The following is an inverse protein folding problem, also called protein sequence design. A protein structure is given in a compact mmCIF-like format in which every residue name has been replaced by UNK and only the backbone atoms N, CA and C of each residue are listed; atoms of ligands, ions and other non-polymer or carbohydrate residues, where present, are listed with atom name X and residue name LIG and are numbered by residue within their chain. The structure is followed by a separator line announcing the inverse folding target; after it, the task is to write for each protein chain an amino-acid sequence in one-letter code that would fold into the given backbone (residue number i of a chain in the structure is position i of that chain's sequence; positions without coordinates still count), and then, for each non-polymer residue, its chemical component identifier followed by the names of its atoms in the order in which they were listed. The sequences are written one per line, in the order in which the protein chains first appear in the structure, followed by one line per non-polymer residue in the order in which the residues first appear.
data_IF_742173834907
#
_entry.id   IF_742173834907
#
_cell.length_a   1.000
_cell.length_b   1.000
_cell.length_c   1.000
_cell.angle_alpha   90.00
_cell.angle_beta   90.00
_cell.angle_gamma   90.00
#
_symmetry.space_group_name_H-M   'P 1'
#
loop_
_entity.id
_entity.type
_entity.pdbx_description
1 polymer ?
#
# COMPACT_ATOMS: atom_id res chain seq x y z
N UNK A 1 -15.30 5.57 -19.06
CA UNK A 1 -15.34 5.13 -20.03
C UNK A 1 -16.52 4.20 -20.18
N UNK A 2 -17.63 4.07 -21.03
CA UNK A 2 -18.35 2.78 -21.19
C UNK A 2 -17.38 1.73 -22.02
N UNK A 3 -16.94 0.74 -21.86
CA UNK A 3 -16.59 0.03 -22.49
C UNK A 3 -17.29 -0.93 -23.66
N UNK A 4 -18.76 -0.62 -24.03
CA UNK A 4 -19.71 -0.94 -24.96
C UNK A 4 -19.89 -0.23 -26.00
N UNK A 5 -19.32 1.06 -26.05
CA UNK A 5 -18.77 2.37 -26.91
C UNK A 5 -17.84 1.77 -27.86
N UNK A 6 -16.91 0.83 -27.36
CA UNK A 6 -16.05 0.59 -28.38
C UNK A 6 -16.19 -0.57 -28.93
N UNK A 7 -17.76 -0.63 -29.48
CA UNK A 7 -18.51 -2.00 -29.83
C UNK A 7 -18.91 -1.06 -31.03
N UNK A 8 -19.26 -1.85 -32.18
CA UNK A 8 -20.09 -1.72 -33.31
C UNK A 8 -19.59 -0.75 -34.20
N UNK A 9 -20.13 -0.09 -34.93
CA UNK A 9 -19.61 1.01 -36.10
C UNK A 9 -18.61 2.04 -35.89
N UNK A 10 -18.94 2.46 -34.83
CA UNK A 10 -18.34 3.66 -34.01
C UNK A 10 -17.12 3.67 -33.28
N UNK A 11 -16.63 2.34 -33.36
CA UNK A 11 -15.73 2.19 -32.44
C UNK A 11 -14.51 2.78 -32.38
N UNK A 12 -14.25 2.91 -33.99
CA UNK A 12 -12.80 3.20 -34.20
C UNK A 12 -12.68 4.80 -34.16
N UNK A 13 -14.02 5.52 -33.69
CA UNK A 13 -13.95 6.95 -33.48
C UNK A 13 -13.71 6.82 -31.97
N UNK A 14 -14.58 6.47 -31.44
CA UNK A 14 -14.25 6.39 -29.81
C UNK A 14 -13.11 5.71 -29.52
N UNK A 15 -12.69 4.86 -29.93
CA UNK A 15 -11.26 4.67 -29.19
C UNK A 15 -10.18 5.69 -29.38
N UNK A 16 -10.13 6.79 -30.85
CA UNK A 16 -9.31 7.58 -31.24
C UNK A 16 -9.51 8.95 -29.62
N UNK A 17 -10.54 8.73 -29.91
CA UNK A 17 -11.14 9.81 -28.81
C UNK A 17 -10.28 9.86 -27.34
N UNK A 18 -11.12 8.23 -27.04
CA UNK A 18 -9.94 7.75 -25.59
C UNK A 18 -8.37 8.08 -25.92
N UNK A 19 -7.92 7.68 -26.62
CA UNK A 19 -6.54 7.36 -27.08
C UNK A 19 -6.23 8.68 -26.95
N UNK A 20 -6.48 9.69 -27.78
CA UNK A 20 -5.89 11.44 -27.51
C UNK A 20 -6.30 11.97 -26.16
N UNK A 21 -7.48 11.28 -25.55
CA UNK A 21 -7.50 12.29 -24.10
C UNK A 21 -6.78 12.25 -23.08
N UNK A 22 -6.57 13.55 -22.20
CA UNK A 22 -5.30 13.91 -21.61
C UNK A 22 -5.78 12.86 -20.41
N UNK A 23 -6.34 12.27 -19.96
CA UNK A 23 -6.68 11.35 -19.18
C UNK A 23 -5.87 9.98 -18.82
N UNK A 24 -5.78 9.68 -20.55
CA UNK A 24 -5.28 8.38 -20.95
C UNK A 24 -6.47 7.23 -20.20
N UNK A 25 -7.46 7.53 -20.04
CA UNK A 25 -8.61 6.72 -20.04
C UNK A 25 -8.36 4.87 -20.39
N UNK A 26 -8.23 4.58 -21.15
CA UNK A 26 -7.26 3.55 -21.68
C UNK A 26 -6.09 3.01 -21.08
N UNK A 27 -5.62 3.32 -20.22
CA UNK A 27 -4.36 3.05 -19.44
C UNK A 27 -4.82 2.57 -18.24
N UNK A 28 -4.39 0.77 -17.94
CA UNK A 28 -4.78 0.44 -16.98
C UNK A 28 -4.15 0.56 -15.81
N UNK A 29 -4.26 1.78 -15.05
CA UNK A 29 -3.40 2.44 -13.52
C UNK A 29 -3.50 0.86 -12.72
N UNK A 30 -4.77 0.28 -12.56
CA UNK A 30 -4.63 -1.17 -11.44
C UNK A 30 -3.25 -1.87 -11.74
N UNK A 31 -3.02 -1.62 -12.87
CA UNK A 31 -1.82 -3.02 -13.16
C UNK A 31 -1.02 -2.33 -13.71
N UNK A 32 -0.47 -1.42 -14.16
CA UNK A 32 0.53 -1.07 -15.33
C UNK A 32 1.09 0.50 -14.49
N UNK A 33 -0.03 1.22 -13.85
CA UNK A 33 0.72 2.32 -13.21
C UNK A 33 1.53 2.21 -12.10
N UNK A 34 2.48 2.20 -11.82
CA UNK A 34 3.42 1.85 -10.87
C UNK A 34 3.43 3.94 -9.78
N UNK A 35 3.44 3.39 -8.50
CA UNK A 35 3.45 4.63 -8.20
C UNK A 35 4.14 4.75 -6.48
N UNK A 36 4.77 5.43 -5.71
CA UNK A 36 4.99 5.28 -4.25
C UNK A 36 3.39 4.85 -3.38
N UNK A 37 4.16 3.88 -2.77
CA UNK A 37 3.03 3.49 -1.64
C UNK A 37 2.67 4.70 -0.83
N UNK A 38 3.30 5.57 -0.32
CA UNK A 38 3.30 6.00 0.64
C UNK A 38 3.50 5.28 2.03
N UNK A 39 2.40 5.97 2.99
CA UNK A 39 2.56 5.19 4.30
C UNK A 39 1.60 3.89 4.54
N UNK A 40 0.68 3.49 3.47
CA UNK A 40 0.74 2.40 3.39
C UNK A 40 1.32 1.30 3.57
N UNK A 41 2.89 1.95 2.74
CA UNK A 41 4.01 0.77 3.32
C UNK A 41 4.49 0.76 4.38
N UNK A 42 3.88 1.74 5.60
CA UNK A 42 4.78 1.06 7.14
C UNK A 42 4.36 0.02 7.70
N UNK A 43 2.73 -0.69 7.01
CA UNK A 43 2.60 -1.93 7.52
C UNK A 43 3.65 -3.17 7.22
N UNK A 44 3.91 -3.12 6.54
CA UNK A 44 4.49 -4.23 5.65
C UNK A 44 6.13 -4.13 6.57
N UNK A 45 6.51 -2.85 6.79
CA UNK A 45 7.76 -2.30 7.19
C UNK A 45 7.59 -3.10 8.93
N UNK A 46 6.37 -2.53 9.30
CA UNK A 46 6.31 -2.91 10.79
C UNK A 46 6.36 -4.43 11.04
N UNK A 47 5.37 -5.23 10.18
CA UNK A 47 5.84 -6.53 10.35
C UNK A 47 7.24 -7.13 9.74
N UNK A 48 7.83 -7.03 9.12
CA UNK A 48 9.35 -7.47 9.27
C UNK A 48 9.95 -6.86 10.29
N UNK A 49 9.77 -5.39 10.98
CA UNK A 49 10.90 -5.16 12.21
C UNK A 49 10.21 -6.01 13.07
N UNK A 50 8.92 -6.43 13.36
CA UNK A 50 8.39 -7.22 14.81
C UNK A 50 8.88 -8.46 14.60
N UNK A 51 9.26 -8.98 13.41
CA UNK A 51 9.76 -10.57 12.53
C UNK A 51 10.99 -10.63 13.15
N UNK A 52 11.70 -9.31 13.04
CA UNK A 52 13.28 -9.24 12.83
C UNK A 52 13.79 -9.18 14.61
N UNK A 53 12.64 -8.45 15.46
CA UNK A 53 12.92 -8.53 16.40
C UNK A 53 13.30 -7.58 16.83
N UNK A 54 13.91 -5.95 16.24
CA UNK A 54 14.29 -5.00 16.25
C UNK A 54 13.44 -3.80 16.89
N UNK A 55 11.94 -4.09 17.04
CA UNK A 55 11.40 -3.67 17.38
C UNK A 55 10.32 -4.85 18.69
N UNK A 56 9.43 -4.45 19.71
CA UNK A 56 8.07 -4.99 19.89
C UNK A 56 6.61 -4.00 19.76
N UNK A 57 5.85 -4.36 20.11
CA UNK A 57 4.61 -3.93 19.67
C UNK A 57 4.35 -2.72 20.98
N UNK A 58 5.05 -2.87 22.39
CA UNK A 58 5.29 -2.01 23.45
C UNK A 58 6.60 -1.01 23.21
N UNK A 59 7.10 -0.95 22.11
CA UNK A 59 8.54 -0.05 21.72
C UNK A 59 8.01 1.66 21.56
N UNK A 60 8.13 2.41 22.28
CA UNK A 60 7.86 3.28 22.57
C UNK A 60 9.24 4.21 21.71
N UNK A 61 8.35 5.73 20.57
CA UNK A 61 9.68 6.04 20.18
C UNK A 61 9.08 7.71 19.61
N UNK A 62 9.84 8.32 20.13
CA UNK A 62 9.69 9.87 20.41
C UNK A 62 9.73 10.30 18.75
N UNK A 63 8.64 10.86 18.33
CA UNK A 63 7.75 11.35 16.97
C UNK A 63 8.81 13.13 17.13
N UNK A 64 10.39 13.03 16.83
CA UNK A 64 10.78 13.97 16.46
C UNK A 64 11.26 14.58 14.88
N UNK A 65 10.24 15.59 15.00
CA UNK A 65 9.74 16.25 13.90
C UNK A 65 10.88 16.90 13.38
N UNK A 66 12.59 16.94 13.61
CA UNK A 66 13.72 17.96 13.57
C UNK A 66 14.17 16.47 12.59
N UNK A 67 13.65 15.23 12.30
CA UNK A 67 14.17 14.04 11.89
C UNK A 67 13.36 14.35 10.67
N UNK A 68 12.12 13.97 10.35
CA UNK A 68 11.51 13.53 8.86
C UNK A 68 9.86 14.71 9.86
N UNK A 69 9.46 15.04 8.92
CA UNK A 69 8.18 15.73 8.91
C UNK A 69 7.31 14.99 9.03
N UNK A 70 6.32 15.31 9.98
CA UNK A 70 4.96 14.58 10.80
C UNK A 70 4.20 15.17 11.22
N UNK A 71 2.87 14.40 10.99
CA UNK A 71 1.49 15.03 11.00
C UNK A 71 1.06 14.78 12.42
N UNK A 72 -0.16 16.06 12.71
CA UNK A 72 -0.88 15.12 14.32
C UNK A 72 -0.39 15.82 15.62
N UNK A 73 -0.93 15.76 16.68
CA UNK A 73 -0.58 16.54 17.84
C UNK A 73 0.08 15.05 18.84
N UNK A 74 0.77 13.98 17.88
CA UNK A 74 1.34 13.17 19.29
C UNK A 74 2.72 13.44 19.70
N UNK A 75 3.23 13.12 20.85
CA UNK A 75 4.59 13.43 20.79
C UNK A 75 5.59 12.17 20.67
N UNK A 76 5.10 10.67 21.15
CA UNK A 76 5.68 9.75 21.18
C UNK A 76 4.81 8.47 20.89
N UNK A 77 4.92 7.56 20.07
CA UNK A 77 3.99 6.88 20.21
C UNK A 77 5.01 5.30 20.36
N UNK A 78 3.46 4.10 20.75
CA UNK A 78 4.04 2.63 20.46
C UNK A 78 3.53 2.49 18.99
N UNK A 79 3.75 1.19 18.73
CA UNK A 79 3.91 0.37 17.58
C UNK A 79 2.07 0.59 16.79
N UNK A 80 1.19 0.73 17.78
CA UNK A 80 0.13 0.70 17.03
C UNK A 80 -0.75 2.03 17.21
N UNK A 81 0.03 3.23 18.29
CA UNK A 81 -0.60 4.75 17.97
C UNK A 81 0.48 5.08 17.00
N UNK A 82 1.81 4.33 16.52
CA UNK A 82 2.02 4.72 15.01
C UNK A 82 1.95 4.54 13.82
N UNK A 83 0.70 3.71 13.84
CA UNK A 83 0.31 3.37 12.66
C UNK A 83 -0.99 4.22 12.85
N UNK A 84 -1.79 3.95 13.73
CA UNK A 84 -3.05 4.70 13.78
C UNK A 84 -3.07 6.20 13.41
N UNK A 85 -1.68 7.08 14.06
CA UNK A 85 -1.37 8.68 13.67
C UNK A 85 -0.40 8.27 12.45
N UNK A 86 -0.64 7.41 11.91
CA UNK A 86 0.98 7.20 10.69
C UNK A 86 2.08 8.55 10.99
N UNK A 87 2.77 8.07 11.99
CA UNK A 87 3.75 8.36 12.52
C UNK A 87 5.07 8.09 11.58
N UNK A 88 5.60 9.39 11.11
CA UNK A 88 7.04 9.45 10.01
C UNK A 88 8.01 9.21 11.01
N UNK A 89 8.82 9.50 11.78
CA UNK A 89 9.80 9.59 12.96
C UNK A 89 9.64 7.81 13.15
N UNK A 90 8.80 7.47 13.89
CA UNK A 90 8.80 6.18 14.27
C UNK A 90 9.26 4.98 13.03
N UNK A 91 8.48 5.14 11.90
CA UNK A 91 9.13 5.01 10.98
C UNK A 91 10.25 4.98 10.02
N UNK A 92 10.75 5.65 10.26
CA UNK A 92 12.66 6.62 10.44
C UNK A 92 13.13 5.23 11.06
N UNK A 93 12.94 5.36 12.29
CA UNK A 93 13.88 4.41 13.53
C UNK A 93 13.61 3.15 13.06
N UNK A 94 12.30 2.54 12.79
CA UNK A 94 12.16 0.98 12.87
C UNK A 94 13.02 0.90 11.54
N UNK A 95 13.01 1.47 10.21
CA UNK A 95 14.05 1.50 9.12
C UNK A 95 15.41 1.43 9.60
N UNK A 96 16.17 2.34 10.09
CA UNK A 96 17.34 2.64 10.45
C UNK A 96 17.59 1.35 11.22
N UNK A 97 17.17 0.96 12.58
CA UNK A 97 16.63 -0.75 13.33
C UNK A 97 16.92 -1.59 12.39
N UNK A 98 16.24 -1.99 10.86
CA UNK A 98 16.45 -2.94 10.65
C UNK A 98 17.16 -3.21 9.46
N UNK A 99 17.94 -2.10 8.84
CA UNK A 99 19.43 -1.92 8.10
C UNK A 99 20.38 -1.61 8.64
N UNK A 100 20.34 -0.71 10.30
CA UNK A 100 21.72 -0.57 10.48
C UNK A 100 21.76 -1.86 12.02
N UNK A 101 22.68 -2.99 12.23
CA UNK A 101 22.74 -3.70 13.02
C UNK A 101 24.09 -3.37 13.82
N UNK A 102 24.96 -3.04 12.96
CA UNK A 102 26.20 -3.42 12.97
C UNK A 102 26.78 -4.59 12.90
N UNK A 103 26.56 -4.76 11.86
CA UNK A 103 26.97 -6.63 11.01
C UNK A 103 28.25 -5.84 10.66
N UNK A 104 28.69 -4.68 10.24
CA UNK A 104 30.09 -4.53 9.91
C UNK A 104 30.60 -2.93 10.32
N UNK A 105 32.13 -3.02 11.14
CA UNK A 105 32.09 -1.43 11.33
C UNK A 105 32.07 -0.36 10.66
N UNK A 106 32.15 -0.15 9.29
CA UNK A 106 31.94 0.64 8.50
C UNK A 106 30.17 1.02 8.45
N UNK A 107 29.66 1.81 9.01
CA UNK A 107 28.35 1.78 8.93
C UNK A 107 27.41 2.43 7.25
N UNK A 108 28.18 2.40 6.11
CA UNK A 108 27.95 2.25 5.33
C UNK A 108 27.78 1.17 4.12
N UNK A 109 28.53 -0.01 4.73
CA UNK A 109 28.42 -1.57 4.51
C UNK A 109 27.95 -2.50 5.26
N UNK A 110 27.36 -1.85 6.86
CA UNK A 110 26.51 -2.40 7.89
C UNK A 110 24.78 -1.82 6.87
N UNK A 111 24.50 -0.68 6.51
CA UNK A 111 23.36 -0.10 5.97
C UNK A 111 22.90 -0.76 4.48
N UNK A 112 24.54 -0.98 3.48
CA UNK A 112 24.19 -2.08 2.18
C UNK A 112 23.70 -3.43 2.30
N UNK A 113 25.07 -4.06 3.97
CA UNK A 113 23.89 -5.05 3.96
C UNK A 113 22.43 -5.70 4.45
N UNK A 114 22.33 -4.51 5.46
CA UNK A 114 20.65 -4.34 6.17
C UNK A 114 19.78 -3.76 4.90
N UNK A 115 20.44 -3.15 3.78
CA UNK A 115 19.08 -3.13 3.00
C UNK A 115 19.03 -4.37 1.65
N UNK A 116 19.83 -5.00 1.78
CA UNK A 116 19.74 -6.41 1.01
C UNK A 116 18.93 -7.48 1.78
N UNK A 117 18.80 -7.62 3.21
CA UNK A 117 17.97 -8.35 3.99
C UNK A 117 16.71 -7.93 3.73
N UNK A 118 16.55 -6.49 4.47
CA UNK A 118 15.28 -5.92 4.06
C UNK A 118 14.28 -6.22 2.75
N UNK A 119 15.06 -5.97 1.41
CA UNK A 119 15.32 -6.05 -0.16
C UNK A 119 13.87 -7.51 -0.16
N UNK A 120 14.63 -8.71 0.35
CA UNK A 120 14.48 -10.02 0.38
C UNK A 120 13.04 -10.04 1.11
N UNK A 121 13.02 -9.70 2.08
CA UNK A 121 11.88 -9.59 3.31
C UNK A 121 10.62 -9.01 2.30
N UNK A 122 10.86 -7.55 2.10
CA UNK A 122 9.91 -7.41 1.21
C UNK A 122 9.29 -7.69 0.05
N UNK A 123 10.06 -8.40 -0.74
CA UNK A 123 9.71 -8.88 -2.07
C UNK A 123 9.05 -10.60 -1.58
N UNK A 124 8.86 -10.99 -0.35
CA UNK A 124 8.14 -12.10 -0.17
C UNK A 124 6.44 -11.70 -0.36
N UNK A 125 5.95 -10.28 -0.04
CA UNK A 125 4.90 -9.72 -0.17
C UNK A 125 4.44 -9.57 -1.31
N UNK A 126 5.32 -9.73 -2.42
CA UNK A 126 4.58 -9.92 -3.77
C UNK A 126 5.82 -7.93 -4.34
N UNK A 127 5.83 -7.54 -3.95
CA UNK A 127 6.81 -6.30 -3.93
C UNK A 127 7.55 -6.32 -5.04
N UNK A 128 7.88 -5.47 -5.89
CA UNK A 128 8.97 -5.55 -7.09
C UNK A 128 8.82 -7.19 -7.61
N UNK A 129 7.66 -8.06 -7.45
CA UNK A 129 7.39 -9.16 -8.70
C UNK A 129 6.12 -8.54 -9.27
N UNK A 130 5.77 -9.26 -10.78
CA UNK A 130 4.52 -9.36 -11.72
C UNK A 130 3.60 -10.16 -10.77
N UNK A 131 2.83 -9.23 -9.89
CA UNK A 131 1.65 -10.00 -9.43
C UNK A 131 0.81 -10.55 -10.68
N UNK A 132 -0.19 -11.45 -10.66
CA UNK A 132 -1.21 -11.40 -11.56
C UNK A 132 -0.89 -11.83 -13.46
N UNK A 133 0.36 -12.73 -13.55
CA UNK A 133 1.81 -12.94 -13.99
C UNK A 133 0.71 -13.42 -15.47
N UNK A 134 -0.70 -13.83 -15.33
CA UNK A 134 -1.73 -14.66 -16.91
C UNK A 134 -2.52 -13.49 -16.66
N UNK A 135 -1.99 -11.99 -16.44
CA UNK A 135 -2.88 -11.03 -16.76
C UNK A 135 -1.80 -9.93 -17.40
N UNK A 136 -2.27 -9.79 -18.78
CA UNK A 136 -1.40 -8.94 -19.70
C UNK A 136 -1.08 -7.57 -18.95
N UNK A 137 0.21 -7.41 -19.09
CA UNK A 137 0.36 -5.83 -19.26
C UNK A 137 0.95 -5.37 -17.32
N UNK A 138 0.51 -6.43 -16.57
CA UNK A 138 1.19 -6.41 -15.35
C UNK A 138 2.66 -5.81 -15.21
N UNK A 139 3.05 -4.78 -14.52
CA UNK A 139 4.35 -4.52 -14.22
C UNK A 139 4.96 -4.69 -12.07
N UNK A 140 5.79 -4.93 -12.33
CA UNK A 140 6.65 -5.69 -10.78
C UNK A 140 6.50 -4.59 -9.91
N UNK A 141 6.80 -3.10 -10.55
CA UNK A 141 6.98 -1.72 -9.76
C UNK A 141 8.26 -1.84 -9.78
N UNK A 142 9.13 -0.84 -8.61
CA UNK A 142 10.60 -1.44 -8.24
C UNK A 142 10.65 -1.28 -6.88
N UNK A 143 11.68 -2.27 -6.02
CA UNK A 143 11.93 -2.27 -4.57
C UNK A 143 13.48 -2.37 -4.78
N UNK A 144 14.30 -1.28 -4.44
CA UNK A 144 15.86 -1.16 -4.47
C UNK A 144 16.39 -1.34 -3.53
N UNK A 145 17.74 -1.85 -3.80
CA UNK A 145 19.02 -2.65 -3.56
C UNK A 145 20.37 -2.23 -3.48
N UNK A 146 20.88 -2.44 -2.90
CA UNK A 146 21.92 -1.98 -2.82
C UNK A 146 23.02 -2.14 -4.27
N UNK A 147 22.78 -3.11 -5.68
CA UNK A 147 23.31 -3.04 -6.47
C UNK A 147 22.74 -1.38 -7.03
N UNK A 148 21.62 -1.22 -6.94
CA UNK A 148 20.36 0.16 -7.01
C UNK A 148 21.50 1.61 -6.72
N UNK A 149 21.98 1.42 -5.44
CA UNK A 149 22.61 2.61 -5.20
C UNK A 149 24.06 2.58 -5.34
N UNK A 150 24.50 1.73 -5.57
CA UNK A 150 26.34 0.97 -5.90
C UNK A 150 26.73 1.85 -7.05
N UNK A 151 25.60 2.10 -8.00
CA UNK A 151 25.44 2.44 -9.33
C UNK A 151 25.17 3.80 -9.31
N UNK A 152 24.50 4.31 -8.15
CA UNK A 152 24.24 5.88 -8.43
C UNK A 152 25.13 6.60 -7.75
N UNK A 153 25.77 6.36 -6.39
CA UNK A 153 26.35 6.73 -5.40
C UNK A 153 28.16 6.22 -5.56
N UNK A 154 28.35 4.93 -6.13
CA UNK A 154 30.04 4.32 -5.78
C UNK A 154 29.47 3.06 -4.63
N UNK A 155 29.88 2.20 -4.70
CA UNK A 155 30.41 1.15 -3.78
C UNK A 155 31.22 2.00 -2.34
N UNK A 156 30.12 1.66 -1.12
CA UNK A 156 30.37 2.02 0.03
C UNK A 156 30.32 3.83 0.40
N UNK A 157 29.73 4.62 -0.70
CA UNK A 157 29.62 5.97 -0.64
C UNK A 157 28.17 6.37 -0.43
N UNK A 158 27.30 5.56 0.13
CA UNK A 158 25.79 5.59 0.49
C UNK A 158 25.45 4.83 1.88
N UNK A 159 24.48 5.56 2.71
CA UNK A 159 24.03 4.78 3.77
C UNK A 159 22.52 5.10 4.47
N UNK A 160 22.10 4.44 5.49
CA UNK A 160 20.92 5.29 5.93
C UNK A 160 20.21 6.25 5.82
N UNK A 161 21.05 7.42 5.11
CA UNK A 161 20.17 8.99 5.26
C UNK A 161 20.46 9.36 3.66
N UNK A 162 20.86 8.11 2.95
CA UNK A 162 20.75 8.52 1.44
C UNK A 162 18.86 7.77 1.04
N UNK A 163 18.70 6.50 2.20
CA UNK A 163 17.65 5.87 2.08
C UNK A 163 16.50 5.69 2.74
N UNK A 164 16.58 6.61 3.90
CA UNK A 164 15.54 7.15 4.77
C UNK A 164 14.22 7.41 4.11
N UNK A 165 14.22 8.01 3.05
CA UNK A 165 12.08 7.85 2.49
C UNK A 165 12.10 6.34 2.65
N UNK A 166 12.39 5.41 1.90
CA UNK A 166 12.09 3.99 1.97
C UNK A 166 10.97 4.07 3.12
N UNK A 167 11.59 4.83 4.33
CA UNK A 167 11.01 4.26 5.43
C UNK A 167 9.52 4.37 5.56
N UNK A 168 8.75 5.62 4.86
CA UNK A 168 7.70 6.55 4.94
C UNK A 168 6.81 5.50 3.60
N UNK A 169 7.65 5.07 2.45
CA UNK A 169 7.14 4.40 1.35
C UNK A 169 7.09 5.54 0.31
N UNK A 170 8.19 6.49 0.21
CA UNK A 170 8.84 7.31 -0.47
C UNK A 170 9.90 6.74 -1.93
N UNK A 171 10.56 8.17 -1.65
CA UNK A 171 11.54 7.54 -2.67
C UNK A 171 11.76 6.70 -3.94
N UNK A 172 12.41 6.00 -3.75
CA UNK A 172 13.08 5.04 -4.91
C UNK A 172 11.57 3.88 -5.11
N UNK A 173 10.89 3.69 -4.10
CA UNK A 173 9.93 2.62 -4.40
C UNK A 173 8.98 3.05 -5.31
N UNK A 174 8.50 1.76 -5.81
CA UNK A 174 7.11 2.02 -6.81
C UNK A 174 6.73 0.63 -6.97
N UNK A 175 5.01 0.76 -6.83
CA UNK A 175 4.18 -0.11 -6.12
C UNK A 175 2.84 -0.21 -7.40
N UNK A 176 2.12 -1.47 -7.59
CA UNK A 176 1.58 -0.86 -8.31
C UNK A 176 0.09 -1.32 -7.45
N UNK A 177 -0.98 -0.54 -7.69
CA UNK A 177 -2.54 -0.70 -6.89
C UNK A 177 -2.77 -2.13 -6.61
N UNK A 178 -2.62 -2.72 -7.56
CA UNK A 178 -2.53 -4.21 -7.69
C UNK A 178 -1.98 -5.03 -6.36
N UNK A 179 -0.38 -4.65 -5.96
CA UNK A 179 0.70 -5.20 -4.91
C UNK A 179 -0.05 -4.14 -3.47
N UNK A 180 -0.64 -3.03 -3.51
CA UNK A 180 -1.46 -2.40 -2.43
C UNK A 180 -2.20 -3.24 -2.31
N UNK A 181 -3.13 -3.90 -2.72
CA UNK A 181 -4.28 -4.14 -2.69
C UNK A 181 -4.06 -5.75 -2.10
N UNK A 182 -3.14 -6.26 -2.37
CA UNK A 182 -2.18 -7.55 -2.73
C UNK A 182 -1.99 -7.62 -0.76
N UNK A 183 -0.99 -6.38 -0.55
CA UNK A 183 -0.89 -5.98 0.90
C UNK A 183 -1.78 -6.44 1.86
N UNK A 184 -2.87 -5.30 1.71
CA UNK A 184 -4.06 -5.75 2.09
C UNK A 184 -4.71 -6.87 2.86
N UNK A 185 -4.84 -7.80 1.53
CA UNK A 185 -5.19 -9.09 0.83
C UNK A 185 -4.24 -10.11 2.18
N UNK A 186 -2.53 -10.01 2.18
CA UNK A 186 -1.90 -10.89 3.59
C UNK A 186 -2.49 -10.26 4.22
N UNK A 187 -2.52 -9.42 4.81
CA UNK A 187 -3.08 -8.72 6.25
C UNK A 187 -4.35 -9.37 7.11
N UNK A 188 -4.98 -9.50 5.89
CA UNK A 188 -6.78 -9.68 6.05
C UNK A 188 -6.45 -11.40 6.40
N UNK A 189 -5.56 -12.00 5.73
CA UNK A 189 -5.10 -13.44 5.46
C UNK A 189 -4.24 -14.13 6.40
N UNK A 190 -3.73 -13.15 7.20
CA UNK A 190 -2.46 -13.32 8.59
C UNK A 190 -1.32 -14.16 7.91
N UNK A 191 -0.90 -13.44 7.00
CA UNK A 191 0.26 -13.80 5.94
C UNK A 191 0.16 -14.68 5.31
N UNK A 192 -0.64 -14.83 4.38
CA UNK A 192 -0.73 -15.83 2.88
C UNK A 192 -1.67 -14.56 2.02
N UNK A 193 -0.73 -14.85 0.43
CA UNK A 193 -1.90 -14.82 -0.70
C UNK A 193 -1.82 -15.38 -1.37
N UNK A 194 -3.37 -15.80 -2.10
CA UNK A 194 -3.27 -16.69 -3.43
C UNK A 194 -2.94 -15.61 -4.47
N UNK A 195 -2.33 -16.24 -5.57
CA UNK A 195 -1.80 -15.55 -7.34
C UNK A 195 -3.16 -14.55 -7.90
N UNK A 196 -3.11 -13.02 -7.66
CA UNK A 196 -3.96 -12.70 -8.15
C UNK A 196 -4.73 -13.39 -9.80
N UNK A 197 -5.67 -13.52 -10.07
CA UNK A 197 -6.22 -13.65 -11.70
C UNK A 197 -7.88 -13.45 -11.58
N UNK A 198 -8.41 -13.17 -12.71
CA UNK A 198 -9.60 -12.32 -12.73
C UNK A 198 -10.38 -13.69 -13.54
N UNK A 199 -10.17 -15.14 -13.38
CA UNK A 199 -10.70 -16.40 -14.08
C UNK A 199 -11.34 -16.74 -12.63
N UNK A 200 -12.71 -16.76 -12.20
CA UNK A 200 -13.43 -17.77 -12.13
C UNK A 200 -13.33 -18.97 -12.28
N UNK A 201 -14.11 -19.56 -13.11
CA UNK A 201 -14.04 -20.53 -13.57
C UNK A 201 -14.21 -20.58 -15.22
N UNK A 202 -14.13 -21.80 -16.03
CA UNK A 202 -13.88 -22.00 -17.29
C UNK A 202 -14.51 -23.36 -18.01
N UNK A 203 -16.27 -22.43 -18.25
CA UNK A 203 -17.22 -23.41 -18.61
C UNK A 203 -17.46 -24.61 -17.45
N UNK A 204 -17.70 -24.32 -16.31
CA UNK A 204 -17.99 -25.43 -15.57
C UNK A 204 -17.14 -26.59 -14.61
N UNK A 205 -15.77 -25.92 -15.11
CA UNK A 205 -14.28 -26.61 -14.86
C UNK A 205 -13.41 -26.50 -13.98
N UNK A 206 -14.01 -25.24 -12.92
CA UNK A 206 -13.45 -24.43 -12.48
C UNK A 206 -12.39 -24.30 -13.14
N UNK A 207 -11.51 -23.32 -12.00
CA UNK A 207 -9.97 -22.73 -12.40
C UNK A 207 -8.82 -23.75 -12.94
N UNK A 208 -7.84 -22.73 -13.68
CA UNK A 208 -7.37 -23.73 -14.34
C UNK A 208 -5.91 -23.81 -13.37
N UNK A 209 -5.05 -24.69 -13.29
CA UNK A 209 -4.15 -25.57 -12.60
C UNK A 209 -3.30 -23.96 -12.66
N UNK A 210 -2.55 -23.64 -11.78
CA UNK A 210 -1.51 -22.98 -11.24
C UNK A 210 -1.88 -21.63 -10.85
N UNK A 211 -3.21 -21.65 -11.36
CA UNK A 211 -4.06 -19.76 -11.41
C UNK A 211 -4.42 -19.66 -9.92
N UNK A 212 -3.95 -20.57 -8.38
CA UNK A 212 -4.65 -20.71 -7.37
C UNK A 212 -3.43 -20.78 -6.54
N UNK A 213 -1.77 -20.12 -7.23
CA UNK A 213 -1.00 -20.86 -5.86
C UNK A 213 -1.02 -19.65 -4.67
N UNK A 214 -0.63 -20.77 -3.75
CA UNK A 214 -0.26 -19.62 -2.03
C UNK A 214 1.04 -19.25 -1.99
N UNK A 215 1.19 -18.21 -1.53
CA UNK A 215 2.31 -17.73 -1.00
C UNK A 215 2.08 -17.52 0.33
N UNK A 216 3.24 -18.15 0.84
CA UNK A 216 2.95 -17.79 3.06
C UNK A 216 4.15 -16.74 2.83
N UNK A 217 3.84 -15.72 3.90
CA UNK A 217 5.23 -14.61 4.89
C UNK A 217 5.65 -16.04 5.45
N UNK A 218 7.41 -15.20 5.29
CA UNK A 218 8.29 -16.02 6.48
C UNK A 218 8.20 -15.16 7.66
N UNK A 219 6.98 -14.47 8.10
CA UNK A 219 6.66 -13.33 9.40
C UNK A 219 5.96 -14.12 10.03
N UNK A 220 6.29 -14.35 11.35
CA UNK A 220 5.01 -15.17 12.10
C UNK A 220 3.64 -14.27 11.84
N UNK A 221 2.85 -15.88 12.33
CA UNK A 221 0.96 -15.20 12.30
C UNK A 221 1.01 -14.29 13.73
N UNK A 222 1.37 -14.50 14.74
CA UNK A 222 1.31 -13.56 15.63
C UNK A 222 1.48 -12.21 15.95
N UNK A 223 2.30 -11.91 14.60
CA UNK A 223 2.12 -10.12 14.45
C UNK A 223 1.63 -9.58 13.66
N UNK A 224 0.14 -10.47 12.93
CA UNK A 224 -0.64 -9.56 12.15
C UNK A 224 -1.51 -9.17 12.63
N UNK A 225 -2.13 -9.54 14.13
CA UNK A 225 -2.80 -8.83 14.70
C UNK A 225 -2.75 -7.84 15.29
N UNK A 226 -1.33 -7.39 15.72
CA UNK A 226 -1.02 -6.52 16.26
C UNK A 226 -1.20 -4.80 14.86
N UNK A 227 -0.71 -5.37 13.85
CA UNK A 227 -1.37 -4.62 12.64
C UNK A 227 -2.76 -4.59 12.30
N UNK A 228 -3.72 -5.60 12.45
CA UNK A 228 -4.71 -5.71 12.32
C UNK A 228 -5.68 -4.49 13.28
N UNK A 229 -5.00 -4.73 15.14
CA UNK A 229 -5.61 -3.90 15.38
C UNK A 229 -5.18 -2.38 15.27
N UNK A 230 -4.17 -1.73 14.83
CA UNK A 230 -3.48 -0.88 14.24
C UNK A 230 -4.29 0.04 13.16
N UNK A 231 -4.69 -0.76 12.07
CA UNK A 231 -5.43 -0.75 10.61
C UNK A 231 -7.28 -0.71 11.17
N UNK A 232 -7.55 -1.31 11.98
CA UNK A 232 -9.06 -0.77 12.76
C UNK A 232 -8.95 0.60 13.39
N UNK A 233 -7.77 1.02 14.24
CA UNK A 233 -7.66 2.25 15.22
C UNK A 233 -7.93 3.24 14.39
N UNK A 234 -7.27 3.39 12.82
CA UNK A 234 -7.00 4.16 11.61
C UNK A 234 -8.50 4.71 11.23
N UNK A 235 -9.49 4.28 11.72
CA UNK A 235 -10.40 4.26 11.30
C UNK A 235 -11.57 4.61 12.24
N UNK A 236 -11.80 3.67 13.23
CA UNK A 236 -12.29 4.15 14.67
C UNK A 236 -12.00 5.04 15.61
N UNK A 237 -10.70 5.03 15.66
CA UNK A 237 -10.06 6.04 16.69
C UNK A 237 -10.40 7.46 16.17
N UNK A 238 -10.91 8.08 17.23
CA UNK A 238 -11.02 9.81 17.04
C UNK A 238 -9.88 10.85 16.49
N UNK A 239 -8.44 10.26 16.64
CA UNK A 239 -6.74 10.77 15.83
C UNK A 239 -6.66 9.99 14.72
N UNK A 240 -7.30 9.14 14.11
CA UNK A 240 -7.39 8.17 13.21
C UNK A 240 -7.36 9.00 11.85
N UNK A 241 -6.55 8.37 10.62
CA UNK A 241 -6.91 9.18 9.51
C UNK A 241 -7.80 8.87 8.62
N UNK A 242 -8.52 8.05 8.97
CA UNK A 242 -9.19 7.19 7.72
C UNK A 242 -11.28 7.18 8.19
N UNK A 243 -11.40 7.90 9.24
CA UNK A 243 -12.87 7.79 9.38
C UNK A 243 -13.89 8.00 8.67
N UNK A 244 -13.63 8.73 7.35
CA UNK A 244 -14.07 8.64 6.87
C UNK A 244 -14.60 7.65 5.42
N UNK A 245 -13.72 6.38 5.66
CA UNK A 245 -14.15 5.11 5.05
C UNK A 245 -15.04 4.24 6.18
N UNK A 246 -15.85 4.80 7.20
CA UNK A 246 -16.45 4.21 8.48
C UNK A 246 -17.66 3.70 7.57
N UNK A 247 -17.99 2.37 7.82
CA UNK A 247 -19.69 2.01 6.91
C UNK A 247 -20.22 1.24 8.24
N UNK A 248 -21.20 1.78 8.59
CA UNK A 248 -22.21 1.26 9.95
C UNK A 248 -22.42 -0.70 9.74
N UNK A 249 -22.22 -1.20 10.72
CA UNK A 249 -21.95 -2.79 10.58
C UNK A 249 -20.90 -3.23 10.08
N UNK A 250 -20.08 -2.35 9.21
CA UNK A 250 -18.69 -3.58 8.83
C UNK A 250 -17.64 -2.68 9.91
N UNK A 251 -16.77 -4.01 10.43
CA UNK A 251 -15.63 -3.75 10.71
C UNK A 251 -14.51 -3.35 9.38
N UNK A 252 -13.99 -2.49 9.47
CA UNK A 252 -13.15 -1.87 8.48
C UNK A 252 -11.81 -2.04 8.87
N UNK A 253 -10.40 -2.50 8.39
CA UNK A 253 -9.48 -2.23 8.82
C UNK A 253 -8.79 -1.78 7.17
N UNK A 254 -7.80 -0.61 8.15
CA UNK A 254 -7.48 -0.18 6.43
C UNK A 254 -6.22 1.44 6.98
N UNK A 255 -5.30 1.25 6.01
CA UNK A 255 -4.52 2.31 6.16
C UNK A 255 -4.50 3.51 5.12
N UNK A 256 -4.28 4.79 5.44
CA UNK A 256 -4.20 6.00 4.57
C UNK A 256 -2.86 6.04 4.25
N UNK A 257 -2.52 6.68 2.90
CA UNK A 257 -1.49 7.29 2.24
C UNK A 257 -1.21 8.58 1.79
N UNK A 258 -0.47 9.11 1.95
CA UNK A 258 -0.41 10.54 1.18
C UNK A 258 0.72 10.65 0.34
N UNK A 259 1.04 10.65 -1.11
CA UNK A 259 1.84 10.83 -1.60
C UNK A 259 2.56 11.68 -2.22
N UNK A 260 3.28 12.57 -2.20
CA UNK A 260 3.96 14.11 -2.77
C UNK A 260 4.12 13.83 -4.06
N UNK A 261 4.22 15.07 -4.76
CA UNK A 261 3.73 15.15 -5.91
C UNK A 261 4.59 16.71 -6.54
N UNK A 262 5.76 16.49 -5.25
CA UNK A 262 6.68 17.77 -5.82
C UNK A 262 5.29 19.42 -6.16
N UNK A 263 5.24 19.93 -6.68
CA UNK A 263 4.55 21.10 -7.18
C UNK A 263 3.29 21.30 -7.70
N UNK A 264 2.75 19.57 -8.11
CA UNK A 264 1.37 19.54 -7.66
C UNK A 264 0.67 18.99 -6.79
N UNK A 265 -0.74 19.01 -6.50
CA UNK A 265 -1.68 18.06 -5.36
C UNK A 265 -0.74 16.66 -5.38
N UNK A 266 -0.95 16.55 -3.96
CA UNK A 266 -0.35 14.85 -3.38
C UNK A 266 -1.08 14.19 -4.23
N UNK A 267 -0.84 12.84 -4.34
CA UNK A 267 -1.74 11.55 -4.22
C UNK A 267 -2.87 11.00 -3.08
N UNK A 268 -3.63 10.45 -3.04
CA UNK A 268 -4.58 10.13 -2.34
C UNK A 268 -4.22 8.72 -2.14
N UNK A 269 -3.91 7.98 -1.20
CA UNK A 269 -4.19 6.59 -1.47
C UNK A 269 -4.94 5.62 -0.28
N UNK A 270 -5.36 4.68 -0.52
CA UNK A 270 -5.58 4.06 0.50
C UNK A 270 -5.79 2.54 0.13
N UNK A 271 -5.53 1.49 1.54
CA UNK A 271 -5.71 0.39 1.15
C UNK A 271 -6.55 -0.34 2.30
N UNK A 272 -7.54 -1.28 2.46
CA UNK A 272 -8.22 -1.72 3.50
C UNK A 272 -8.61 -3.29 2.80
N UNK A 273 -9.19 -3.93 4.26
CA UNK A 273 -9.70 -5.31 4.12
C UNK A 273 -11.20 -5.19 5.02
N UNK A 274 -12.33 -5.85 4.71
CA UNK A 274 -13.79 -6.23 5.28
C UNK A 274 -14.12 -7.26 5.03
N UNK A 275 -15.23 -7.41 5.81
CA UNK A 275 -14.83 -7.46 7.47
C UNK A 275 -13.68 -7.89 8.47
N UNK A 276 -13.35 -7.32 9.52
CA UNK A 276 -11.98 -7.52 10.63
C UNK A 276 -12.11 -9.17 10.67
N UNK A 277 -12.88 -10.27 10.85
CA UNK A 277 -13.58 -11.72 11.34
C UNK A 277 -13.23 -12.32 10.42
N UNK A 278 -13.89 -11.97 9.21
CA UNK A 278 -14.08 -12.70 8.00
C UNK A 278 -13.94 -11.92 7.12
N UNK A 279 -13.01 -11.40 6.40
CA UNK A 279 -12.27 -10.84 5.26
C UNK A 279 -12.66 -11.46 3.97
N UNK A 280 -14.01 -10.88 3.34
CA UNK A 280 -14.35 -11.16 1.91
C UNK A 280 -14.24 -10.12 0.94
N UNK A 281 -13.49 -9.26 1.01
CA UNK A 281 -12.71 -8.04 0.01
C UNK A 281 -11.73 -7.84 0.57
N UNK A 282 -10.11 -7.13 -0.09
CA UNK A 282 -9.21 -6.37 0.09
C UNK A 282 -8.95 -5.39 -1.27
N UNK A 283 -8.68 -4.62 -0.86
CA UNK A 283 -8.94 -3.24 -1.82
C UNK A 283 -7.82 -2.47 -1.68
N UNK A 284 -7.19 -2.01 -3.05
CA UNK A 284 -6.66 -0.61 -2.89
C UNK A 284 -6.96 0.74 -3.81
N UNK A 285 -7.16 1.91 -2.91
CA UNK A 285 -7.64 2.82 -4.22
C UNK A 285 -6.58 4.27 -4.37
N UNK A 286 -5.95 4.39 -5.55
CA UNK A 286 -5.51 5.37 -5.39
C UNK A 286 -5.28 6.46 -6.58
N UNK A 287 -6.01 7.37 -5.99
CA UNK A 287 -6.67 9.08 -6.37
C UNK A 287 -5.42 9.82 -7.02
N UNK A 288 -5.04 10.08 -8.32
CA UNK A 288 -4.68 10.97 -8.55
C UNK A 288 -4.58 12.07 -8.30
N UNK A 289 -3.55 13.60 -7.83
CA UNK A 289 -3.70 14.72 -7.88
C UNK A 289 -4.80 15.45 -6.97
N UNK A 290 -5.31 14.69 -5.27
CA UNK A 290 -6.39 14.32 -5.01
C UNK A 290 -6.20 14.71 -3.36
N UNK A 291 -4.81 15.16 -2.99
CA UNK A 291 -4.30 15.61 -1.51
C UNK A 291 -4.08 14.22 -0.76
N UNK A 292 -4.58 14.56 0.53
CA UNK A 292 -4.62 13.77 1.81
C UNK A 292 -5.89 12.35 1.45
N UNK A 293 -4.95 11.19 1.53
CA UNK A 293 -5.30 9.73 1.58
C UNK A 293 -6.66 9.73 2.42
N UNK A 294 -6.96 10.43 3.42
CA UNK A 294 -8.46 10.48 4.24
C UNK A 294 -9.45 11.00 3.57
N UNK A 295 -9.45 12.16 2.69
CA UNK A 295 -10.49 12.82 1.93
C UNK A 295 -11.26 12.65 0.80
N UNK A 296 -10.29 11.17 0.05
CA UNK A 296 -10.84 10.73 -1.36
C UNK A 296 -10.33 9.05 -1.15
N UNK A 297 -9.04 8.72 -1.18
CA UNK A 297 -9.11 7.32 -1.44
C UNK A 297 -10.16 6.27 -0.09
N UNK A 298 -10.11 6.61 0.93
CA UNK A 298 -10.67 6.29 2.34
C UNK A 298 -11.88 6.47 1.78
N UNK A 299 -12.83 7.36 1.81
CA UNK A 299 -13.94 7.33 1.13
C UNK A 299 -15.03 6.24 0.44
N UNK A 300 -13.84 6.53 -0.70
CA UNK A 300 -14.41 5.43 -1.54
C UNK A 300 -14.21 3.95 -1.64
N UNK A 301 -12.91 3.80 -1.01
CA UNK A 301 -12.71 2.51 -0.73
C UNK A 301 -14.43 2.06 -0.02
N UNK A 302 -14.81 2.71 1.27
CA UNK A 302 -16.42 2.53 2.06
C UNK A 302 -16.94 1.95 1.26
N UNK A 303 -17.23 3.31 0.34
CA UNK A 303 -18.38 2.86 -0.57
C UNK A 303 -17.91 1.54 -1.61
N UNK A 304 -16.94 1.55 -1.98
CA UNK A 304 -16.90 0.15 -2.50
C UNK A 304 -17.16 -1.47 -1.63
N UNK A 305 -16.56 -1.03 -0.39
CA UNK A 305 -16.79 -2.17 0.56
C UNK A 305 -18.44 -2.06 0.71
N UNK A 306 -18.94 -1.10 1.09
CA UNK A 306 -20.58 -1.27 1.35
C UNK A 306 -20.96 -1.91 0.12
N UNK A 307 -21.19 -1.66 -0.67
CA UNK A 307 -21.48 -2.01 -2.55
C UNK A 307 -21.14 -3.52 -2.48
N UNK A 308 -19.78 -3.86 -1.78
CA UNK A 308 -19.53 -4.94 -2.34
C UNK A 308 -20.26 -6.40 -1.03
N UNK A 309 -20.19 -5.85 -0.05
CA UNK A 309 -20.84 -6.70 1.22
C UNK A 309 -22.30 -6.42 1.34
N UNK A 310 -22.89 -5.27 0.74
CA UNK A 310 -24.40 -5.68 1.32
C UNK A 310 -25.31 -4.97 -0.33
N UNK A 311 -24.22 -5.01 -1.16
CA UNK A 311 -24.90 -5.12 -2.68
C UNK A 311 -25.87 -3.60 -2.85
N UNK A 312 -25.57 -2.79 -2.13
CA UNK A 312 -26.23 -1.27 -2.08
C UNK A 312 -25.33 -0.62 -1.19
N UNK A 313 -25.50 1.08 -1.32
CA UNK A 313 -24.92 2.02 -0.89
C UNK A 313 -26.04 2.70 -0.25
N UNK A 314 -25.78 2.95 1.08
CA UNK A 314 -26.52 4.36 1.91
C UNK A 314 -26.14 5.30 2.13
N UNK A 315 -24.69 5.41 1.36
CA UNK A 315 -24.19 6.62 2.04
C UNK A 315 -24.32 8.06 0.73
N UNK A 316 -25.03 7.97 -0.16
CA UNK A 316 -25.75 8.64 -1.05
C UNK A 316 -24.98 10.22 -1.45
N UNK A 317 -24.84 11.11 -0.39
CA UNK A 317 -24.31 12.04 -0.20
C UNK A 317 -22.57 11.91 -0.31
N UNK A 318 -22.44 10.97 -0.23
CA UNK A 318 -20.44 10.49 0.09
C UNK A 318 -20.26 10.08 -1.32
N UNK A 319 -21.15 9.30 -2.12
CA UNK A 319 -21.33 8.88 -3.25
C UNK A 319 -21.69 9.78 -4.33
N UNK A 320 -22.57 10.76 -4.12
CA UNK A 320 -22.40 12.18 -5.26
C UNK A 320 -21.22 13.32 -5.17
N UNK A 321 -20.75 13.49 -3.65
CA UNK A 321 -19.37 14.18 -3.75
C UNK A 321 -18.15 13.89 -4.45
N UNK A 322 -18.11 12.44 -4.51
CA UNK A 322 -17.08 11.76 -5.36
C UNK A 322 -17.84 11.63 -6.91
N UNK A 323 -18.55 11.44 -6.83
CA UNK A 323 -18.82 11.60 -8.74
C UNK A 323 -18.99 13.00 -8.89
N UNK A 324 -18.91 14.05 -8.05
CA UNK A 324 -18.93 15.32 -8.81
C UNK A 324 -17.32 15.89 -8.81
N UNK A 325 -16.57 15.20 -8.53
CA UNK A 325 -14.82 15.32 -7.93
C UNK A 325 -14.46 15.52 -9.33
N UNK A 326 -14.05 17.23 -9.77
CA UNK A 326 -13.28 17.38 -10.88
C UNK A 326 -11.65 17.79 -10.25
N UNK A 327 -10.72 16.76 -10.30
CA UNK A 327 -9.68 17.02 -9.81
C UNK A 327 -8.49 18.07 -10.64
#
# INVERSE_FOLDING_TARGET
YDANSLTGKRRGLVYDSLRKHNWKPLYNRALRGTYRPGSIFKMVQGLVALDEGVISTKTIINCDRSIIGCHGPHSADDFTQAITHSCNPYFYEVMRRVVQRGRDENPLVDASMGLEIWNKRIKEFGFGTKLGGHIPGTRAGAIPNSPYYDNIYGKNHWGFRTIFSISIGEGELLTTPLQMANLAAIIANRGYFREPHPIRDIGGRGKPLGLDSMHEMSVDVKYFESVIDAMQNVIEDEHGTASRAKVDGITICGKTGTVQNGAFEDHSVFMAFAPRENPQIALSVYVEYAGAGGSWAAPIAGLLIEKYLTDSVKYTARENRIIEFQP
#
